data_IF_992206357417
#
_entry.id   IF_992206357417
#
_cell.length_a   1.000
_cell.length_b   1.000
_cell.length_c   1.000
_cell.angle_alpha   90.00
_cell.angle_beta   90.00
_cell.angle_gamma   90.00
#
_symmetry.space_group_name_H-M   'P 1'
#
loop_
_entity.id
_entity.type
_entity.pdbx_description
1 polymer ?
#
# COMPACT_ATOMS: atom_id res chain seq x y z
N UNK A 1 7.53 13.54 -9.97
CA UNK A 1 7.93 12.31 -9.66
C UNK A 1 6.53 11.16 -8.57
N UNK A 2 6.46 11.47 -7.84
CA UNK A 2 4.85 10.98 -7.31
C UNK A 2 4.18 10.45 -8.00
N UNK A 3 3.52 11.55 -9.12
CA UNK A 3 2.87 10.72 -10.11
C UNK A 3 3.37 9.76 -11.19
N UNK A 4 4.53 10.12 -11.45
CA UNK A 4 5.24 9.21 -12.48
C UNK A 4 5.05 7.79 -11.69
N UNK A 5 5.54 7.76 -10.87
CA UNK A 5 5.91 6.52 -9.54
C UNK A 5 4.77 5.18 -10.15
N UNK A 6 3.60 6.33 -9.61
CA UNK A 6 2.12 5.94 -9.44
C UNK A 6 1.93 5.51 -11.07
N UNK A 7 1.53 6.10 -11.83
CA UNK A 7 1.16 6.35 -13.21
C UNK A 7 1.79 4.91 -13.94
N UNK A 8 3.53 4.57 -13.60
CA UNK A 8 3.97 3.82 -14.10
C UNK A 8 3.56 2.21 -14.01
N UNK A 9 3.25 2.31 -12.44
CA UNK A 9 3.16 0.64 -11.39
C UNK A 9 1.46 0.37 -13.08
N UNK A 10 0.84 1.49 -12.65
CA UNK A 10 -1.02 1.44 -12.94
C UNK A 10 -1.05 1.02 -14.25
N UNK A 11 0.05 1.59 -15.48
CA UNK A 11 -0.29 1.23 -16.67
C UNK A 11 0.73 0.09 -16.90
N UNK A 12 1.92 -0.39 -15.84
CA UNK A 12 3.11 -1.33 -16.33
C UNK A 12 2.16 -2.63 -15.76
N UNK A 13 2.15 -2.76 -15.04
CA UNK A 13 1.32 -4.35 -14.15
C UNK A 13 -0.65 -4.52 -13.95
N UNK A 14 -0.66 -5.44 -14.38
CA UNK A 14 -2.19 -5.80 -14.38
C UNK A 14 -2.72 -6.06 -13.02
N UNK A 15 -4.11 -5.84 -12.38
CA UNK A 15 -4.76 -6.32 -11.18
C UNK A 15 -5.15 -8.18 -11.81
N UNK A 16 -5.30 -8.51 -10.68
CA UNK A 16 -5.50 -10.12 -10.56
C UNK A 16 -5.52 -10.11 -8.93
N UNK A 17 -6.21 -10.98 -8.74
CA UNK A 17 -6.40 -12.04 -6.98
C UNK A 17 -5.61 -12.45 -7.19
N UNK A 18 -5.02 -12.61 -5.69
CA UNK A 18 -4.10 -13.81 -4.95
C UNK A 18 -4.43 -15.27 -5.74
N UNK A 19 -5.88 -15.26 -5.83
CA UNK A 19 -6.51 -17.08 -5.67
C UNK A 19 -6.07 -17.26 -7.32
N UNK A 20 -5.82 -16.37 -8.03
CA UNK A 20 -5.37 -16.60 -9.30
C UNK A 20 -3.85 -16.56 -9.82
N UNK A 21 -2.80 -15.95 -8.69
CA UNK A 21 -1.41 -16.29 -9.18
C UNK A 21 -1.01 -16.96 -8.38
N UNK A 22 -1.54 -17.09 -6.78
CA UNK A 22 -0.45 -17.60 -5.52
C UNK A 22 -1.50 -19.15 -5.03
N UNK A 23 -2.72 -19.35 -5.17
CA UNK A 23 -3.39 -20.39 -5.05
C UNK A 23 -4.14 -20.05 -3.73
N UNK A 24 -3.85 -18.59 -3.00
CA UNK A 24 -4.25 -18.42 -1.86
C UNK A 24 -5.32 -17.22 -1.61
N UNK A 25 -5.73 -17.18 -0.65
CA UNK A 25 -6.78 -16.06 -0.21
C UNK A 25 -6.60 -14.64 -0.26
N UNK A 26 -5.15 -14.28 0.16
CA UNK A 26 -4.78 -13.07 0.78
C UNK A 26 -2.89 -13.40 0.98
N UNK A 27 -2.02 -12.77 -0.13
CA UNK A 27 -1.01 -12.96 -0.15
C UNK A 27 -0.12 -11.52 -0.71
N UNK A 28 0.73 -11.40 0.38
CA UNK A 28 1.16 -9.52 -0.07
C UNK A 28 2.68 -10.26 -0.58
N UNK A 29 2.96 -9.68 -2.04
CA UNK A 29 4.03 -9.90 -2.36
C UNK A 29 5.12 -8.95 -2.28
N UNK A 30 6.11 -9.53 -2.55
CA UNK A 30 7.27 -8.70 -2.68
C UNK A 30 7.63 -7.91 -3.96
N UNK A 31 8.02 -6.75 -3.80
CA UNK A 31 8.35 -5.91 -5.23
C UNK A 31 9.03 -7.03 -5.95
N UNK A 32 10.25 -7.37 -5.97
CA UNK A 32 10.29 -8.57 -7.09
C UNK A 32 9.23 -9.48 -7.06
N UNK A 33 9.04 -10.01 -6.39
CA UNK A 33 7.63 -11.39 -6.75
C UNK A 33 6.71 -10.73 -7.46
N UNK A 34 6.15 -9.72 -7.29
CA UNK A 34 4.90 -8.49 -7.96
C UNK A 34 5.13 -8.41 -9.53
N UNK A 35 6.71 -7.42 -9.84
CA UNK A 35 7.28 -7.40 -10.86
C UNK A 35 7.65 -8.70 -12.00
N UNK A 36 7.87 -10.21 -11.37
CA UNK A 36 8.42 -11.24 -11.94
C UNK A 36 6.73 -11.82 -12.46
N UNK A 37 5.61 -11.91 -11.97
CA UNK A 37 4.42 -11.84 -12.02
C UNK A 37 3.99 -10.90 -12.86
N UNK A 38 3.81 -9.69 -13.27
CA UNK A 38 3.72 -8.83 -13.95
C UNK A 38 1.92 -8.42 -13.50
N UNK A 39 1.67 -9.09 -12.62
CA UNK A 39 0.17 -8.46 -12.28
C UNK A 39 0.27 -8.82 -10.73
N UNK A 40 -1.23 -8.66 -9.67
CA UNK A 40 -1.05 -8.51 -8.34
C UNK A 40 -2.13 -7.88 -8.10
N UNK A 41 -2.67 -7.66 -6.98
CA UNK A 41 -4.07 -7.41 -6.48
C UNK A 41 -3.62 -5.81 -5.47
N UNK A 42 -4.42 -5.31 -4.69
CA UNK A 42 -4.05 -4.01 -4.05
C UNK A 42 -2.91 -3.75 -3.39
N UNK A 43 -2.89 -4.89 -2.23
CA UNK A 43 -1.84 -5.02 -1.62
C UNK A 43 -0.32 -4.67 -2.14
N UNK A 44 -0.04 -5.58 -3.29
CA UNK A 44 1.19 -5.69 -4.37
C UNK A 44 1.57 -4.69 -4.32
N UNK A 45 0.79 -3.88 -5.64
CA UNK A 45 0.63 -2.48 -6.10
C UNK A 45 1.46 -1.63 -5.17
N UNK A 46 0.74 -1.40 -3.81
CA UNK A 46 0.84 -0.35 -2.71
C UNK A 46 2.37 -0.77 -2.21
N UNK A 47 2.36 -1.79 -2.06
CA UNK A 47 3.97 -2.03 -1.16
C UNK A 47 4.67 -1.86 -2.52
N UNK A 48 4.68 -2.45 -3.36
CA UNK A 48 6.14 -2.38 -4.75
C UNK A 48 6.12 -0.48 -4.94
N UNK A 49 4.96 0.33 -4.69
CA UNK A 49 5.38 1.84 -4.82
C UNK A 49 5.38 2.62 -3.11
N UNK A 50 5.57 2.00 -2.06
CA UNK A 50 6.02 1.78 -1.00
C UNK A 50 7.73 2.22 -1.18
N UNK A 51 7.72 0.69 -1.57
CA UNK A 51 9.48 0.69 -1.50
C UNK A 51 10.43 1.59 -2.96
N UNK A 52 9.57 1.72 -3.65
CA UNK A 52 9.76 2.51 -4.96
C UNK A 52 9.74 4.31 -4.35
N UNK A 53 9.40 4.81 -3.70
CA UNK A 53 9.19 5.85 -2.95
C UNK A 53 10.34 5.95 -1.68
N UNK A 54 10.22 5.09 -1.22
CA UNK A 54 11.81 5.11 -0.31
C UNK A 54 13.18 4.74 -0.78
N UNK A 55 12.97 4.15 -1.66
CA UNK A 55 13.96 4.03 -2.73
C UNK A 55 14.65 5.36 -3.57
N UNK A 56 13.49 6.11 -3.73
CA UNK A 56 13.52 7.69 -4.34
C UNK A 56 13.81 8.98 -2.99
N UNK A 57 14.01 8.26 -1.94
CA UNK A 57 14.34 9.36 -0.94
C UNK A 57 13.52 9.64 -0.02
N UNK A 58 11.79 9.55 -0.34
CA UNK A 58 10.75 9.78 0.54
C UNK A 58 11.12 9.34 1.91
N UNK A 59 11.05 10.16 2.99
CA UNK A 59 11.63 9.81 4.18
C UNK A 59 9.72 9.05 5.08
N UNK A 60 8.78 9.95 4.78
CA UNK A 60 7.65 9.57 5.57
C UNK A 60 6.48 9.00 4.46
N UNK A 61 6.58 7.55 4.20
CA UNK A 61 6.10 6.86 3.55
C UNK A 61 5.30 5.79 4.30
N UNK A 62 4.15 5.47 3.81
CA UNK A 62 3.40 4.44 4.73
C UNK A 62 2.71 3.85 3.97
N UNK A 63 1.87 2.62 4.14
CA UNK A 63 0.89 1.83 3.71
C UNK A 63 -0.18 2.15 4.49
N UNK A 64 -1.48 2.73 4.09
CA UNK A 64 -2.96 2.20 4.71
C UNK A 64 -3.96 1.52 3.96
N UNK A 65 -4.17 1.34 4.81
CA UNK A 65 -5.37 -0.02 5.24
C UNK A 65 -6.72 0.51 4.99
N UNK A 66 -7.69 0.65 3.98
CA UNK A 66 -8.69 1.25 4.20
C UNK A 66 -10.01 0.46 4.08
N UNK A 67 -11.17 1.15 4.17
CA UNK A 67 -12.44 0.10 3.32
C UNK A 67 -13.15 1.41 2.44
N UNK A 68 -13.67 1.10 1.53
CA UNK A 68 -14.12 1.71 0.24
C UNK A 68 -15.22 1.86 0.58
N UNK A 69 -15.90 2.68 -0.60
CA UNK A 69 -17.20 3.38 0.16
C UNK A 69 -18.73 2.09 -0.15
N UNK A 70 -17.97 0.87 -1.00
CA UNK A 70 -18.48 -0.21 -1.34
C UNK A 70 -18.18 -1.28 0.14
N UNK A 71 -17.80 -1.04 1.26
CA UNK A 71 -17.60 -1.84 2.01
C UNK A 71 -16.26 -3.22 1.90
N UNK A 72 -15.77 -2.50 0.45
CA UNK A 72 -14.48 -3.78 0.31
C UNK A 72 -13.05 -3.02 1.11
N UNK A 73 -12.36 -4.38 1.31
CA UNK A 73 -10.59 -3.63 1.86
C UNK A 73 -10.04 -3.50 0.62
N UNK A 74 -9.15 -2.96 1.21
CA UNK A 74 -8.20 -2.03 -0.01
C UNK A 74 -6.77 -1.46 0.28
N UNK A 75 -5.67 -1.61 -0.23
CA UNK A 75 -4.44 -1.18 0.54
C UNK A 75 -4.29 0.12 -0.89
N UNK A 76 -3.35 1.09 -0.14
CA UNK A 76 -2.81 1.93 -0.80
C UNK A 76 -1.64 2.68 -0.38
N UNK A 77 -0.55 3.08 -1.35
CA UNK A 77 0.19 3.97 -0.68
C UNK A 77 0.51 5.45 -0.21
N UNK A 78 1.00 6.02 0.83
CA UNK A 78 1.13 6.62 1.00
C UNK A 78 1.97 7.81 0.93
N UNK A 79 2.80 9.13 0.72
CA UNK A 79 3.54 9.89 1.11
C UNK A 79 3.35 11.51 1.42
N UNK A 80 4.20 11.81 2.73
CA UNK A 80 3.65 12.90 3.50
C UNK A 80 4.90 14.21 2.49
N UNK A 81 4.50 15.25 2.06
CA UNK A 81 5.83 16.55 1.57
C UNK A 81 5.06 17.57 1.66
N UNK A 82 5.34 18.61 2.27
CA UNK A 82 5.40 19.51 2.66
C UNK A 82 3.92 19.49 3.81
N UNK A 83 3.98 18.58 4.55
CA UNK A 83 2.53 18.45 5.36
C UNK A 83 0.95 17.84 4.63
N UNK A 84 1.34 17.68 3.65
CA UNK A 84 0.24 17.01 3.11
C UNK A 84 0.33 15.78 2.25
N UNK A 85 -0.43 14.52 3.01
CA UNK A 85 -0.36 13.15 2.61
C UNK A 85 -1.05 13.01 1.12
N UNK A 86 -0.12 12.73 0.31
CA UNK A 86 -0.35 12.29 -1.24
C UNK A 86 -0.86 10.41 -0.94
N UNK A 87 -2.25 10.47 -1.76
CA UNK A 87 -2.37 8.81 -1.93
C UNK A 87 -2.04 8.42 -3.28
N UNK A 88 -0.91 7.62 -3.54
CA UNK A 88 -0.98 6.32 -4.78
C UNK A 88 -1.57 5.08 -4.82
N UNK A 89 -2.84 5.47 -5.47
CA UNK A 89 -3.80 4.45 -5.46
C UNK A 89 -3.86 3.29 -6.93
N UNK A 90 -3.65 2.08 -6.80
CA UNK A 90 -3.81 1.37 -8.31
C UNK A 90 -5.38 1.48 -9.03
N UNK A 91 -6.66 1.91 -8.33
CA UNK A 91 -7.50 1.94 -8.79
C UNK A 91 -7.37 3.38 -9.31
N UNK A 92 -6.89 4.79 -9.35
CA UNK A 92 -6.64 6.21 -9.86
C UNK A 92 -5.41 6.55 -10.55
N UNK A 93 -5.40 6.72 -11.59
CA UNK A 93 -3.98 7.15 -12.05
C UNK A 93 -3.74 8.38 -11.33
N UNK A 94 -4.45 9.26 -11.59
CA UNK A 94 -4.05 10.83 -10.86
C UNK A 94 -3.89 10.40 -9.26
N UNK A 95 -2.35 10.80 -8.53
CA UNK A 95 -2.58 11.65 -7.44
C UNK A 95 -3.76 12.66 -6.84
N UNK A 96 -4.22 11.93 -5.65
CA UNK A 96 -4.85 12.83 -4.62
C UNK A 96 -4.40 13.05 -2.99
N UNK A 97 -4.70 13.89 -2.91
CA UNK A 97 -4.41 14.17 -1.24
C UNK A 97 -5.55 13.61 -0.38
N UNK A 98 -5.03 13.08 0.83
CA UNK A 98 -6.19 11.58 1.53
C UNK A 98 -6.98 12.51 2.05
N UNK A 99 -7.08 14.13 2.29
CA UNK A 99 -8.82 14.79 2.77
C UNK A 99 -9.65 14.76 1.33
N UNK A 100 -9.29 14.58 -0.09
CA UNK A 100 -9.84 14.50 -1.33
C UNK A 100 -10.30 13.36 -1.29
N UNK A 101 -9.96 12.04 -0.74
CA UNK A 101 -10.32 10.51 -0.88
C UNK A 101 -11.57 9.89 0.03
N UNK A 102 -12.27 11.26 -0.16
CA UNK A 102 -13.94 11.02 0.68
C UNK A 102 -14.26 9.53 0.18
N UNK A 103 -14.19 8.63 -0.76
CA UNK A 103 -14.42 7.47 -0.89
C UNK A 103 -13.23 6.34 0.06
N UNK A 104 -12.61 6.74 0.54
CA UNK A 104 -11.66 5.81 1.23
C UNK A 104 -12.01 6.18 2.89
N UNK A 105 -12.68 5.31 3.46
CA UNK A 105 -12.55 5.40 5.02
C UNK A 105 -11.07 4.72 5.71
N UNK A 106 -10.71 6.06 6.26
CA UNK A 106 -9.30 5.12 6.97
C UNK A 106 -9.09 4.32 7.81
N UNK A 107 -8.44 2.78 8.18
CA UNK A 107 -8.68 2.61 9.12
C UNK A 107 -7.36 1.73 10.11
N UNK A 108 -5.98 1.43 9.69
CA UNK A 108 -4.71 1.81 9.67
C UNK A 108 -3.96 2.02 8.69
N UNK A 109 -2.65 2.79 9.49
CA UNK A 109 -1.40 3.14 8.84
C UNK A 109 -0.10 2.07 9.21
N UNK A 110 0.87 2.10 8.52
CA UNK A 110 1.80 1.07 8.75
C UNK A 110 3.01 1.48 8.27
N UNK A 111 4.55 1.29 8.36
CA UNK A 111 5.52 1.47 7.84
C UNK A 111 6.26 0.54 8.50
N UNK A 112 7.39 0.49 8.12
CA UNK A 112 8.20 -0.71 8.40
C UNK A 112 8.92 -0.61 10.03
N UNK A 113 8.46 0.07 10.39
CA UNK A 113 8.57 -0.33 12.22
C UNK A 113 7.31 0.38 12.94
N UNK A 114 6.39 1.12 12.77
CA UNK A 114 5.31 1.63 13.32
C UNK A 114 4.25 1.92 12.81
N UNK A 115 2.97 1.62 13.86
CA UNK A 115 1.89 1.49 13.44
C UNK A 115 0.67 2.36 13.81
N UNK A 116 -0.28 3.25 13.08
CA UNK A 116 -1.08 3.99 13.61
C UNK A 116 -2.28 3.33 13.18
N UNK A 117 -3.68 3.81 14.28
CA UNK A 117 -4.81 3.10 14.51
C UNK A 117 -5.66 4.14 14.99
N UNK A 118 -7.00 5.08 14.14
CA UNK A 118 -7.63 5.48 14.86
C UNK A 118 -7.06 6.85 15.34
N UNK A 119 -8.13 7.67 15.95
CA UNK A 119 -7.31 9.02 16.89
C UNK A 119 -5.90 8.87 17.48
N UNK A 120 -5.40 7.84 17.66
CA UNK A 120 -4.10 7.65 18.28
C UNK A 120 -3.14 6.41 17.89
N UNK A 121 -1.45 6.55 18.25
CA UNK A 121 -0.61 6.05 18.03
C UNK A 121 -0.39 4.87 19.20
N UNK A 122 -1.45 3.50 18.77
CA UNK A 122 -1.48 2.43 19.59
C UNK A 122 -0.33 1.81 19.49
N UNK A 123 0.67 1.78 20.34
CA UNK A 123 2.15 0.83 20.42
C UNK A 123 0.93 -0.21 21.26
N UNK A 124 0.14 -1.15 20.58
CA UNK A 124 -0.44 -2.38 21.00
C UNK A 124 0.60 -3.53 21.07
N UNK A 125 1.05 -4.37 21.72
CA UNK A 125 1.78 -5.78 21.69
C UNK A 125 1.43 -6.61 21.08
N UNK A 126 0.01 -6.35 20.36
CA UNK A 126 -0.24 -7.45 18.87
C UNK A 126 -0.44 -7.34 17.91
N UNK A 127 0.99 -7.70 16.99
CA UNK A 127 0.75 -7.47 15.61
C UNK A 127 -0.08 -8.21 14.95
N UNK A 128 -1.51 -6.80 14.37
CA UNK A 128 -2.05 -7.25 13.75
C UNK A 128 -1.47 -8.24 12.30
N UNK A 129 -2.15 -9.70 12.08
CA UNK A 129 -2.01 -10.75 11.05
C UNK A 129 -1.66 -9.71 9.90
N UNK A 130 -1.85 -8.93 9.36
CA UNK A 130 -1.59 -8.23 7.79
C UNK A 130 -0.30 -7.66 8.17
N UNK A 131 0.32 -7.20 9.81
CA UNK A 131 1.67 -6.72 9.62
C UNK A 131 3.18 -8.15 9.78
N UNK A 132 2.19 -9.46 10.17
CA UNK A 132 3.04 -10.31 10.36
C UNK A 132 3.17 -10.87 8.46
N UNK A 133 2.21 -10.69 7.77
CA UNK A 133 2.40 -10.49 6.06
C UNK A 133 3.44 -9.31 5.56
N UNK A 134 3.44 -8.54 6.18
CA UNK A 134 4.76 -7.32 5.59
C UNK A 134 6.03 -7.62 6.50
N UNK A 135 5.96 -8.02 7.49
CA UNK A 135 7.09 -8.68 8.12
C UNK A 135 8.04 -10.11 7.49
N UNK A 136 6.78 -10.55 6.05
CA UNK A 136 7.57 -11.40 5.42
C UNK A 136 8.18 -11.05 4.56
N UNK A 137 7.37 -9.97 3.55
CA UNK A 137 7.92 -9.09 2.70
C UNK A 137 9.09 -8.31 3.14
N UNK A 138 9.08 -7.82 4.03
CA UNK A 138 10.39 -6.95 4.64
C UNK A 138 12.06 -7.81 5.29
N UNK A 139 11.45 -9.44 5.15
CA UNK A 139 12.73 -10.40 5.30
C UNK A 139 13.01 -10.78 3.66
N UNK A 140 12.08 -11.24 2.84
CA UNK A 140 12.40 -11.24 1.87
C UNK A 140 12.94 -10.57 0.69
N UNK A 141 13.24 -9.35 0.78
CA UNK A 141 13.94 -8.47 0.07
C UNK A 141 14.73 -8.20 0.36
#
# INVERSE_FOLDING_TARGET
MVNTINNHYNNTYSYEYDKNIYNTSDFWATPEEFKANMKGDCEDFAIAKFFELKNFGFQDVKLLLVTTQRNTKHMVASVTIHNTVYILDNARDHISYLEERKDLRFEIAFNETDVWAGHGHNSTNTIPMRLKKFQRVLKAR
#
